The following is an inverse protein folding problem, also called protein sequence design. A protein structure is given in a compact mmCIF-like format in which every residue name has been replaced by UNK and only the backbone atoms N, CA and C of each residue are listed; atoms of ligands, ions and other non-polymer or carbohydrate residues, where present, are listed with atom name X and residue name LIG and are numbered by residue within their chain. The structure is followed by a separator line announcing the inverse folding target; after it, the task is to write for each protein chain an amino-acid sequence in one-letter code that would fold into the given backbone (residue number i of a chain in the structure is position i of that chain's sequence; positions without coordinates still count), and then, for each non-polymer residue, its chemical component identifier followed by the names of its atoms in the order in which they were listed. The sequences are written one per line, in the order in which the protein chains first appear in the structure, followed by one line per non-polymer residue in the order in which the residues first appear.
data_IF_759985313324
#
_entry.id   IF_759985313324
#
_cell.length_a   1.000
_cell.length_b   1.000
_cell.length_c   1.000
_cell.angle_alpha   90.00
_cell.angle_beta   90.00
_cell.angle_gamma   90.00
#
_symmetry.space_group_name_H-M   'P 1'
#
loop_
_entity.id
_entity.type
_entity.pdbx_description
1 polymer ?
#
# COMPACT_ATOMS: atom_id res chain seq x y z
N UNK A 1 -27.11 -9.37 -21.94
CA UNK A 1 -26.48 -9.05 -20.96
C UNK A 1 -26.65 -7.93 -20.62
N UNK A 2 -26.69 -7.60 -19.16
CA UNK A 2 -26.92 -6.66 -18.24
C UNK A 2 -25.50 -6.03 -17.84
N UNK A 3 -24.81 -5.37 -18.74
CA UNK A 3 -23.85 -4.52 -18.09
C UNK A 3 -24.06 -4.39 -16.62
N UNK A 4 -23.36 -5.06 -15.52
CA UNK A 4 -23.39 -4.32 -13.61
C UNK A 4 -22.79 -2.81 -14.26
N UNK A 5 -23.71 -2.13 -13.54
CA UNK A 5 -23.01 -0.19 -13.03
C UNK A 5 -22.43 -0.34 -11.89
N UNK A 6 -21.45 -0.63 -12.54
CA UNK A 6 -20.34 -0.31 -11.28
C UNK A 6 -20.23 0.90 -10.86
N UNK A 7 -20.14 1.13 -9.47
CA UNK A 7 -19.93 2.42 -8.99
C UNK A 7 -19.02 2.75 -7.75
N UNK A 8 -18.37 4.08 -7.73
CA UNK A 8 -17.82 4.37 -7.00
C UNK A 8 -18.87 3.97 -5.09
N UNK A 9 -17.47 3.84 -3.82
CA UNK A 9 -18.69 3.51 -2.68
C UNK A 9 -19.17 5.24 -2.24
N UNK A 10 -20.25 5.52 -1.65
CA UNK A 10 -21.13 6.18 -1.26
C UNK A 10 -21.45 6.51 -0.23
N UNK A 11 -21.13 5.27 0.67
CA UNK A 11 -21.15 5.37 2.01
C UNK A 11 -21.02 3.92 2.36
N UNK A 12 -20.41 3.82 3.73
CA UNK A 12 -20.28 2.47 4.43
C UNK A 12 -20.37 2.71 5.96
N UNK A 13 -20.87 1.47 6.74
CA UNK A 13 -21.20 1.72 7.65
C UNK A 13 -20.67 0.14 8.73
N UNK A 14 -19.98 0.31 9.67
CA UNK A 14 -19.22 -0.77 10.81
C UNK A 14 -19.78 -0.24 11.96
N UNK A 15 -20.72 -0.98 12.52
CA UNK A 15 -20.95 -1.17 13.83
C UNK A 15 -21.03 -2.03 14.94
N UNK A 16 -20.29 -1.97 15.98
CA UNK A 16 -20.11 -2.70 17.17
C UNK A 16 -18.61 -2.83 17.22
N UNK A 17 -17.73 -2.23 16.60
CA UNK A 17 -16.07 -2.62 16.55
C UNK A 17 -16.18 -2.54 18.11
N UNK A 18 -15.21 -3.47 18.28
CA UNK A 18 -14.61 -4.16 19.42
C UNK A 18 -15.61 -3.42 20.79
N UNK A 19 -16.93 -3.99 20.40
CA UNK A 19 -18.05 -3.86 21.20
C UNK A 19 -18.75 -2.41 21.33
N UNK A 20 -17.96 -1.09 20.90
CA UNK A 20 -18.27 0.03 21.62
C UNK A 20 -18.07 0.90 20.71
N UNK A 21 -17.33 0.93 19.04
CA UNK A 21 -17.23 1.48 18.34
C UNK A 21 -17.91 1.55 17.26
N UNK A 22 -18.83 2.26 17.00
CA UNK A 22 -19.45 2.89 15.47
C UNK A 22 -18.66 3.92 14.71
N UNK A 23 -18.83 3.31 13.34
CA UNK A 23 -18.12 4.64 11.94
C UNK A 23 -19.40 3.97 10.97
N UNK A 24 -19.81 5.54 11.17
CA UNK A 24 -20.97 5.82 9.82
C UNK A 24 -20.06 6.75 9.26
N UNK A 25 -19.88 6.34 7.92
CA UNK A 25 -19.49 6.98 6.85
C UNK A 25 -20.38 7.36 5.48
N UNK A 26 -20.84 8.43 5.92
CA UNK A 26 -22.08 8.89 4.97
C UNK A 26 -21.02 9.37 4.03
N UNK A 27 -21.88 9.71 2.21
CA UNK A 27 -21.15 10.58 1.68
C UNK A 27 -20.27 11.00 1.38
N UNK A 28 -18.81 9.47 0.96
CA UNK A 28 -17.70 9.26 0.41
C UNK A 28 -17.72 10.04 -0.47
N UNK A 29 -16.12 10.86 -0.97
CA UNK A 29 -16.37 11.46 -2.22
C UNK A 29 -15.90 10.58 -3.26
N UNK A 30 -16.58 10.74 -4.22
CA UNK A 30 -16.13 9.80 -5.28
C UNK A 30 -14.20 10.06 -5.42
N UNK A 31 -14.06 11.53 -5.71
CA UNK A 31 -12.59 11.56 -6.14
C UNK A 31 -11.52 10.89 -5.14
N UNK A 32 -11.50 11.76 -3.53
CA UNK A 32 -10.62 11.50 -2.69
C UNK A 32 -11.05 11.94 -1.42
N UNK A 33 -10.63 11.22 -0.29
CA UNK A 33 -10.81 11.08 0.79
C UNK A 33 -10.02 11.14 1.62
N UNK A 34 -9.71 11.96 2.67
CA UNK A 34 -8.82 11.57 3.82
C UNK A 34 -8.45 11.22 5.05
N UNK A 35 -8.56 10.25 5.54
CA UNK A 35 -8.99 9.59 6.79
C UNK A 35 -7.86 10.23 7.91
N UNK A 36 -8.40 11.16 9.15
CA UNK A 36 -7.39 11.57 10.07
C UNK A 36 -8.17 11.27 11.74
N UNK A 37 -6.82 10.99 12.37
CA UNK A 37 -7.09 10.43 13.56
C UNK A 37 -5.70 10.58 14.33
N UNK A 38 -5.65 10.51 15.86
CA UNK A 38 -4.30 9.86 16.47
C UNK A 38 -4.32 8.65 16.50
N UNK A 39 -2.53 8.44 16.92
CA UNK A 39 -1.67 7.16 16.56
C UNK A 39 -2.81 6.17 17.87
N UNK A 40 -3.18 4.84 17.19
CA UNK A 40 -4.56 3.68 17.72
C UNK A 40 -5.72 4.28 17.58
N UNK A 41 -6.10 4.89 17.07
CA UNK A 41 -7.54 5.10 16.72
C UNK A 41 -7.78 4.17 16.16
N UNK A 42 -7.36 3.08 15.34
CA UNK A 42 -8.09 2.28 14.46
C UNK A 42 -8.21 2.62 13.13
N UNK A 43 -7.77 4.05 12.49
CA UNK A 43 -7.88 4.40 10.94
C UNK A 43 -7.15 2.72 10.01
N UNK A 44 -6.22 2.42 10.12
CA UNK A 44 -5.77 1.04 9.44
C UNK A 44 -6.88 -0.18 9.75
N UNK A 45 -7.02 -0.14 10.70
CA UNK A 45 -8.31 -1.57 11.13
C UNK A 45 -9.80 -1.16 10.22
N UNK A 46 -9.82 0.45 10.14
CA UNK A 46 -11.29 0.42 9.47
C UNK A 46 -10.97 0.19 7.67
N UNK A 47 -9.63 0.90 7.74
CA UNK A 47 -9.66 0.08 5.63
C UNK A 47 -9.45 -0.97 6.22
N UNK A 48 -8.59 -1.63 6.90
CA UNK A 48 -8.85 -3.58 6.16
C UNK A 48 -9.57 -4.11 6.43
N UNK A 49 -10.81 -3.98 7.29
CA UNK A 49 -12.08 -4.54 7.48
C UNK A 49 -13.04 -3.91 5.89
N UNK A 50 -13.04 -2.84 5.67
CA UNK A 50 -13.44 -1.95 4.46
C UNK A 50 -13.04 -2.92 3.60
N UNK A 51 -11.54 -3.02 3.09
CA UNK A 51 -11.10 -3.71 1.95
C UNK A 51 -11.71 -5.33 2.01
N UNK A 52 -11.83 -6.16 3.25
CA UNK A 52 -11.94 -7.42 3.13
C UNK A 52 -13.18 -7.30 2.93
N UNK A 53 -14.60 -6.40 3.46
CA UNK A 53 -15.70 -6.73 3.18
C UNK A 53 -15.94 -6.24 1.04
N UNK A 54 -15.60 -5.84 0.68
CA UNK A 54 -15.51 -5.20 -0.41
C UNK A 54 -14.93 -6.27 -1.53
N UNK A 55 -13.84 -7.07 -0.86
CA UNK A 55 -13.03 -8.20 -1.56
C UNK A 55 -14.30 -9.54 -0.63
N UNK A 56 -14.97 -9.74 -0.30
CA UNK A 56 -15.45 -10.87 0.54
C UNK A 56 -14.49 -11.55 1.15
N UNK A 57 -13.39 -11.08 2.14
CA UNK A 57 -12.24 -11.81 2.45
C UNK A 57 -12.83 -12.27 3.88
N UNK A 58 -13.81 -12.94 3.88
CA UNK A 58 -14.21 -13.52 5.22
C UNK A 58 -13.08 -13.96 6.45
N UNK A 59 -11.98 -14.41 6.07
CA UNK A 59 -10.90 -14.89 6.63
C UNK A 59 -10.10 -13.91 7.52
N UNK A 60 -9.71 -12.52 6.99
CA UNK A 60 -9.78 -11.11 6.94
C UNK A 60 -10.97 -10.59 8.01
N UNK A 61 -12.15 -10.50 8.06
CA UNK A 61 -13.18 -9.95 8.59
C UNK A 61 -13.02 -10.88 9.91
N UNK A 62 -13.14 -12.43 10.08
CA UNK A 62 -13.09 -13.42 11.50
C UNK A 62 -12.08 -12.50 12.52
N UNK A 63 -11.01 -11.73 11.76
CA UNK A 63 -9.92 -11.23 13.08
C UNK A 63 -10.69 -10.34 13.80
N UNK A 64 -11.85 -9.65 13.50
CA UNK A 64 -12.29 -8.39 14.52
C UNK A 64 -13.42 -8.95 14.49
N UNK A 65 -13.70 -8.58 16.12
CA UNK A 65 -15.05 -8.19 16.60
C UNK A 65 -16.33 -6.93 16.10
N UNK A 66 -16.87 -7.12 15.17
CA UNK A 66 -17.98 -6.38 15.20
C UNK A 66 -19.11 -6.68 15.20
N UNK A 67 -20.73 -5.74 15.30
CA UNK A 67 -22.02 -6.30 14.55
C UNK A 67 -22.39 -6.35 13.45
N UNK A 68 -22.16 -5.95 12.85
CA UNK A 68 -22.74 -5.19 11.24
C UNK A 68 -22.09 -4.29 10.43
N UNK A 69 -22.05 -4.81 9.51
CA UNK A 69 -20.81 -4.30 8.37
C UNK A 69 -22.10 -4.00 7.29
N UNK A 70 -22.28 -2.50 6.74
CA UNK A 70 -22.62 -2.66 5.36
C UNK A 70 -22.04 -1.67 4.66
N UNK A 71 -21.88 -1.65 3.09
CA UNK A 71 -21.31 -0.70 2.21
C UNK A 71 -22.30 -0.42 1.32
N UNK A 72 -22.35 1.37 0.53
CA UNK A 72 -23.65 1.19 -0.81
C UNK A 72 -22.24 1.41 -1.38
N UNK A 73 -22.39 1.06 -2.97
CA UNK A 73 -23.13 -0.16 -3.17
C UNK A 73 -22.38 -1.14 -2.74
N UNK A 74 -23.20 -2.47 -3.04
CA UNK A 74 -23.01 -3.66 -2.06
C UNK A 74 -21.75 -4.07 -3.38
N UNK A 75 -20.82 -4.92 -2.34
CA UNK A 75 -19.32 -5.25 -3.23
C UNK A 75 -19.57 -5.80 -4.21
N UNK A 76 -20.61 -6.63 -4.93
CA UNK A 76 -21.10 -6.73 -6.26
C UNK A 76 -20.95 -5.89 -7.77
N UNK A 77 -21.60 -4.35 -6.67
CA UNK A 77 -21.90 -3.35 -7.45
C UNK A 77 -20.84 -2.37 -7.58
N UNK A 78 -19.59 -2.82 -7.13
CA UNK A 78 -17.94 -1.71 -6.78
C UNK A 78 -17.39 -1.98 -8.20
N UNK A 79 -16.66 -0.75 -8.21
CA UNK A 79 -15.61 -0.90 -8.99
C UNK A 79 -14.45 -1.56 -8.24
N UNK A 80 -13.38 -2.35 -9.03
CA UNK A 80 -12.43 -3.31 -8.22
C UNK A 80 -11.64 -2.28 -7.07
N UNK A 81 -11.63 -3.26 -6.10
CA UNK A 81 -10.85 -2.38 -5.23
C UNK A 81 -9.21 -2.84 -5.34
N UNK A 82 -8.39 -2.04 -5.29
CA UNK A 82 -7.05 -1.85 -5.10
C UNK A 82 -6.83 -1.43 -3.50
N UNK A 83 -6.14 -2.12 -2.50
CA UNK A 83 -5.39 -1.53 -1.32
C UNK A 83 -3.99 -1.67 -1.70
N UNK A 84 -3.57 -0.50 -1.12
CA UNK A 84 -2.01 -0.11 -1.20
C UNK A 84 -1.66 0.39 -0.26
N UNK A 85 -0.59 0.49 0.52
CA UNK A 85 0.34 0.57 1.79
C UNK A 85 1.73 1.07 1.44
N UNK A 86 1.95 1.70 2.35
CA UNK A 86 3.47 2.11 1.88
C UNK A 86 4.64 1.03 1.88
N UNK A 87 4.33 -0.14 2.68
CA UNK A 87 5.28 -1.27 2.57
C UNK A 87 4.77 -2.25 1.10
N UNK A 88 3.83 -1.84 0.85
CA UNK A 88 3.21 -3.13 -0.37
C UNK A 88 4.02 -2.55 -1.69
N UNK A 89 4.42 -1.04 -1.63
CA UNK A 89 5.19 -0.48 -2.64
C UNK A 89 6.44 -1.00 -2.77
N UNK A 90 7.08 -1.93 -3.91
CA UNK A 90 8.46 -2.36 -3.64
C UNK A 90 9.62 -1.25 -3.66
N UNK A 91 10.24 -1.24 -2.79
CA UNK A 91 11.05 0.01 -2.51
C UNK A 91 12.45 -1.02 -3.62
N UNK A 92 12.85 -0.54 -3.96
CA UNK A 92 13.92 -1.17 -5.20
C UNK A 92 15.34 -1.19 -4.18
N UNK A 93 15.48 -0.87 -2.64
CA UNK A 93 16.04 -0.88 -2.50
C UNK A 93 16.01 -2.11 -1.05
N UNK A 94 16.12 -3.02 -1.28
CA UNK A 94 16.10 -4.44 -0.38
C UNK A 94 17.61 -4.79 -0.20
N UNK A 95 18.17 -4.79 0.48
CA UNK A 95 19.86 -5.70 0.61
C UNK A 95 20.49 -4.44 0.08
N UNK A 96 21.07 -3.05 0.65
CA UNK A 96 22.98 -2.92 1.39
C UNK A 96 22.53 -2.26 2.18
N UNK A 97 23.63 -2.29 3.25
CA UNK A 97 23.43 -1.20 4.34
C UNK A 97 24.24 0.45 4.06
N UNK A 98 23.71 0.55 2.62
CA UNK A 98 23.89 1.82 2.24
C UNK A 98 22.48 2.49 1.77
N UNK A 99 22.11 3.73 1.56
CA UNK A 99 21.03 4.73 1.07
C UNK A 99 21.44 4.77 -0.41
N UNK A 100 20.00 4.86 -0.84
CA UNK A 100 20.12 4.68 -2.58
C UNK A 100 20.75 5.39 -3.30
N UNK A 101 21.26 7.00 -2.71
CA UNK A 101 22.22 7.87 -3.00
C UNK A 101 23.41 7.51 -3.07
N UNK A 102 23.47 7.04 -1.54
CA UNK A 102 25.21 6.62 -1.20
C UNK A 102 25.67 5.15 -2.62
N UNK A 103 24.19 5.03 -3.33
CA UNK A 103 24.75 4.01 -4.26
C UNK A 103 25.31 4.62 -5.61
N UNK A 104 24.48 5.47 -5.80
CA UNK A 104 24.67 6.09 -6.89
C UNK A 104 25.87 6.94 -6.72
N UNK A 105 26.33 7.26 -5.71
CA UNK A 105 27.51 8.23 -5.70
C UNK A 105 28.73 7.14 -5.23
N UNK A 106 28.55 5.62 -4.78
CA UNK A 106 29.80 5.06 -4.99
C UNK A 106 30.15 4.29 -6.18
N UNK A 107 28.85 4.33 -7.21
CA UNK A 107 28.77 3.88 -8.67
C UNK A 107 29.81 4.76 -9.21
N UNK A 108 29.11 6.07 -8.83
CA UNK A 108 29.96 7.62 -9.50
C UNK A 108 31.85 7.20 -9.36
N UNK A 109 31.81 7.26 -8.19
CA UNK A 109 33.12 7.29 -7.36
C UNK A 109 34.42 5.80 -8.18
N UNK A 110 33.53 4.72 -8.15
CA UNK A 110 34.25 3.44 -8.80
C UNK A 110 34.71 3.25 -10.38
N UNK A 111 33.46 4.30 -11.09
CA UNK A 111 33.00 4.17 -12.20
C UNK A 111 34.60 5.56 -12.56
N UNK A 112 34.77 6.43 -12.28
CA UNK A 112 35.78 7.01 -11.79
C UNK A 112 37.17 6.92 -11.74
N UNK A 113 37.06 6.11 -10.68
CA UNK A 113 38.53 5.23 -10.36
C UNK A 113 38.93 4.42 -11.59
N UNK A 114 37.57 3.63 -11.82
CA UNK A 114 38.29 2.54 -12.68
C UNK A 114 38.96 3.13 -14.01
N UNK A 115 37.94 4.40 -14.45
CA UNK A 115 38.74 5.10 -15.74
C UNK A 115 40.24 5.89 -15.76
N UNK A 116 40.42 5.86 -14.28
CA UNK A 116 41.59 6.69 -14.29
C UNK A 116 42.64 5.71 -14.12
N UNK A 117 42.14 4.71 -13.45
CA UNK A 117 42.82 3.66 -13.44
C UNK A 117 43.65 3.04 -14.59
N UNK A 118 42.51 2.78 -16.14
CA UNK A 118 42.51 2.29 -17.12
C UNK A 118 43.16 3.27 -17.75
N UNK A 119 43.30 4.63 -17.48
CA UNK A 119 44.09 5.29 -18.68
C UNK A 119 45.75 5.73 -17.39
N UNK A 120 45.86 5.28 -16.79
CA UNK A 120 47.30 5.52 -15.64
C UNK A 120 48.26 4.29 -16.42
N UNK A 121 47.34 2.77 -16.63
CA UNK A 121 48.26 1.64 -16.61
C UNK A 121 48.10 0.81 -17.69
N UNK A 122 48.84 1.08 -18.96
CA UNK A 122 48.77 0.58 -20.25
C UNK A 122 49.73 -0.50 -19.81
N UNK A 123 49.34 -2.06 -20.04
CA UNK A 123 50.10 -3.25 -20.28
C UNK A 123 51.01 -3.75 -18.72
N UNK A 124 50.07 -4.43 -18.00
CA UNK A 124 51.12 -6.00 -17.84
C UNK A 124 50.31 -6.62 -17.93
N UNK A 125 50.72 -7.57 -18.75
CA UNK A 125 50.43 -8.77 -19.43
C UNK A 125 50.73 -9.97 -18.41
N UNK A 126 49.57 -11.06 -18.23
CA UNK A 126 49.97 -12.10 -17.37
C UNK A 126 49.80 -12.00 -15.69
N UNK A 127 48.66 -12.29 -15.61
CA UNK A 127 48.95 -14.13 -14.99
C UNK A 127 47.66 -14.89 -14.35
N UNK A 128 47.78 -15.96 -14.33
CA UNK A 128 46.81 -16.96 -13.94
C UNK A 128 45.31 -17.00 -13.70
#
# INVERSE_FOLDING_TARGET
MKDSCKTYIRSFSLQGLWGHKNVDWLNVNPDVNVLVGINGSGKTTLMNIMYAYYTNDTKELRKYKYQEIQGVPLNTETYPLVYLRTFDTPIADKRKSESPLMQELNTFIKLETCFIWNNYLPERNNCC
#
